data_IF_098284545658
#
_entry.id   IF_098284545658
#
_cell.length_a   1.000
_cell.length_b   1.000
_cell.length_c   1.000
_cell.angle_alpha   90.00
_cell.angle_beta   90.00
_cell.angle_gamma   90.00
#
_symmetry.space_group_name_H-M   'P 1'
#
loop_
_entity.id
_entity.type
_entity.pdbx_description
1 polymer ?
#
# COMPACT_ATOMS: atom_id res chain seq x y z
N UNK A 1 42.24 -15.95 52.41
CA UNK A 1 41.54 -16.26 51.30
C UNK A 1 40.88 -15.56 51.02
N UNK A 2 41.44 -15.09 49.97
CA UNK A 2 40.19 -14.42 49.12
C UNK A 2 39.95 -14.78 47.31
N UNK A 3 38.71 -15.51 46.98
CA UNK A 3 38.00 -15.78 46.19
C UNK A 3 38.39 -14.76 44.92
N UNK A 4 39.24 -14.94 43.93
CA UNK A 4 39.20 -14.25 42.82
C UNK A 4 38.24 -14.63 41.88
N UNK A 5 36.81 -13.91 41.77
CA UNK A 5 36.31 -14.36 40.65
C UNK A 5 36.40 -14.42 39.21
N UNK A 6 36.87 -15.09 38.99
CA UNK A 6 37.04 -14.72 36.72
C UNK A 6 35.61 -14.40 36.55
N UNK A 7 35.83 -13.38 36.24
CA UNK A 7 34.52 -13.20 35.12
C UNK A 7 35.05 -13.16 33.51
N UNK A 8 34.53 -14.13 32.93
CA UNK A 8 34.39 -14.48 31.86
C UNK A 8 34.72 -13.26 30.52
N UNK A 9 35.78 -12.83 30.71
CA UNK A 9 35.45 -11.51 29.70
C UNK A 9 35.56 -12.11 28.11
N UNK A 10 34.31 -11.78 27.50
CA UNK A 10 33.95 -12.35 26.25
C UNK A 10 35.03 -11.65 25.24
N UNK A 11 35.93 -12.15 24.79
CA UNK A 11 37.09 -11.60 23.89
C UNK A 11 36.43 -11.15 22.74
N UNK A 12 37.01 -9.30 22.73
CA UNK A 12 36.53 -8.98 21.49
C UNK A 12 36.35 -9.85 19.68
N UNK A 13 37.41 -10.74 19.72
CA UNK A 13 37.71 -11.77 18.73
C UNK A 13 36.45 -12.41 18.66
N UNK A 14 35.45 -13.05 19.06
CA UNK A 14 34.59 -14.05 19.73
C UNK A 14 33.14 -12.80 18.77
N UNK A 15 33.29 -11.81 19.30
CA UNK A 15 32.01 -10.62 18.68
C UNK A 15 32.48 -10.41 17.46
N UNK A 16 33.98 -10.04 16.64
CA UNK A 16 34.07 -9.59 15.64
C UNK A 16 33.66 -10.90 14.67
N UNK A 17 33.73 -11.95 15.15
CA UNK A 17 33.48 -12.93 14.13
C UNK A 17 32.03 -13.81 14.18
N UNK A 18 30.88 -13.39 15.41
CA UNK A 18 29.87 -13.11 15.46
C UNK A 18 28.97 -12.59 14.26
N UNK A 19 29.72 -10.72 14.43
CA UNK A 19 29.42 -9.53 13.69
C UNK A 19 29.86 -10.13 12.34
N UNK A 20 31.01 -10.43 11.93
CA UNK A 20 31.30 -11.14 10.97
C UNK A 20 30.17 -11.57 10.06
N UNK A 21 29.78 -13.21 10.92
CA UNK A 21 29.50 -14.12 10.56
C UNK A 21 27.66 -13.74 10.60
N UNK A 22 26.92 -12.77 11.12
CA UNK A 22 26.03 -11.89 10.97
C UNK A 22 25.62 -11.60 9.56
N UNK A 23 26.52 -10.82 9.32
CA UNK A 23 26.65 -9.92 8.16
C UNK A 23 26.86 -10.99 7.05
N UNK A 24 27.74 -12.08 7.19
CA UNK A 24 27.73 -13.47 6.22
C UNK A 24 26.54 -13.98 5.60
N UNK A 25 25.35 -14.02 7.12
CA UNK A 25 24.10 -14.82 6.99
C UNK A 25 23.32 -13.70 6.48
N UNK A 26 23.13 -12.64 6.71
CA UNK A 26 22.25 -11.58 6.01
C UNK A 26 22.45 -11.62 4.28
N UNK A 27 23.94 -11.50 4.40
CA UNK A 27 24.70 -11.41 2.78
C UNK A 27 23.85 -12.70 2.18
N UNK A 28 24.29 -14.04 2.92
CA UNK A 28 24.03 -15.77 2.28
C UNK A 28 22.28 -15.39 2.56
N UNK A 29 21.73 -14.85 2.77
CA UNK A 29 20.59 -14.77 2.74
C UNK A 29 19.55 -14.05 1.68
N UNK A 30 20.20 -12.52 1.24
CA UNK A 30 20.20 -12.04 0.44
C UNK A 30 20.72 -12.56 -1.14
N UNK A 31 22.12 -13.85 -1.32
CA UNK A 31 22.54 -13.57 -2.13
C UNK A 31 21.65 -15.02 -2.77
N UNK A 32 21.15 -16.02 -1.78
CA UNK A 32 19.81 -17.32 -1.53
C UNK A 32 18.87 -16.81 -2.21
N UNK A 33 17.92 -15.24 -1.60
CA UNK A 33 16.83 -15.00 -1.83
C UNK A 33 17.06 -14.43 -3.27
N UNK A 34 17.68 -13.86 -3.48
CA UNK A 34 18.47 -13.31 -5.03
C UNK A 34 18.56 -14.51 -6.07
N UNK A 35 18.74 -15.69 -5.79
CA UNK A 35 18.67 -17.06 -6.77
C UNK A 35 17.63 -17.41 -7.04
N UNK A 36 16.33 -17.44 -6.28
CA UNK A 36 15.19 -17.85 -6.13
C UNK A 36 14.15 -16.87 -7.27
N UNK A 37 14.80 -15.47 -7.03
CA UNK A 37 13.89 -14.51 -7.72
C UNK A 37 14.24 -14.27 -9.16
N UNK A 38 15.01 -15.26 -10.03
CA UNK A 38 15.84 -15.09 -11.27
C UNK A 38 15.16 -15.74 -12.56
N UNK A 39 13.78 -15.77 -13.16
CA UNK A 39 13.38 -16.07 -13.91
C UNK A 39 12.69 -15.31 -14.19
N UNK A 40 12.77 -13.59 -14.84
CA UNK A 40 11.94 -12.51 -15.15
C UNK A 40 12.59 -12.59 -16.49
N UNK A 41 11.99 -13.63 -17.34
CA UNK A 41 12.03 -13.71 -18.55
C UNK A 41 11.24 -12.56 -19.96
N UNK A 42 10.62 -11.62 -19.54
CA UNK A 42 10.35 -10.58 -20.04
C UNK A 42 9.82 -9.13 -19.34
N UNK A 43 10.68 -8.08 -19.49
CA UNK A 43 10.29 -6.79 -19.33
C UNK A 43 11.00 -6.21 -18.05
N UNK A 44 10.60 -4.75 -17.99
CA UNK A 44 11.96 -3.86 -18.69
C UNK A 44 13.07 -3.87 -17.71
N UNK A 45 14.05 -4.24 -18.89
CA UNK A 45 15.41 -4.82 -18.29
C UNK A 45 16.47 -3.32 -18.63
N UNK A 46 17.09 -2.88 -17.88
CA UNK A 46 18.41 -2.15 -17.59
C UNK A 46 18.82 -1.22 -16.58
N UNK A 47 17.62 -0.28 -16.01
CA UNK A 47 17.87 0.71 -15.51
C UNK A 47 17.69 0.04 -13.76
N UNK A 48 16.69 -1.03 -13.92
CA UNK A 48 16.27 -1.66 -12.28
C UNK A 48 17.55 -2.58 -11.92
N UNK A 49 18.17 -3.17 -12.89
CA UNK A 49 19.53 -3.92 -12.43
C UNK A 49 20.75 -3.47 -11.90
N UNK A 50 20.96 -2.43 -12.98
CA UNK A 50 21.96 -0.92 -12.25
C UNK A 50 22.05 -0.44 -11.12
N UNK A 51 20.94 -0.02 -11.24
CA UNK A 51 20.28 0.98 -9.56
C UNK A 51 20.43 -0.35 -8.76
N UNK A 52 19.82 -1.20 -8.85
CA UNK A 52 19.45 -2.45 -8.05
C UNK A 52 20.95 -3.05 -7.43
N UNK A 53 21.80 -3.08 -8.33
CA UNK A 53 22.91 -3.93 -8.07
C UNK A 53 24.34 -2.67 -7.16
N UNK A 54 23.88 -1.25 -7.74
CA UNK A 54 24.55 -0.37 -6.37
C UNK A 54 23.70 -0.13 -5.70
N UNK A 55 22.27 -0.45 -5.53
CA UNK A 55 21.82 0.03 -4.09
C UNK A 55 22.03 -1.38 -3.39
N UNK A 56 22.53 -2.73 -3.90
CA UNK A 56 23.35 -4.21 -2.71
C UNK A 56 24.37 -3.61 -2.14
N UNK A 57 25.30 -2.49 -2.84
CA UNK A 57 26.63 -2.26 -1.98
C UNK A 57 26.35 -1.18 -1.48
N UNK A 58 25.36 -0.33 -1.49
CA UNK A 58 25.12 0.76 -1.04
C UNK A 58 24.27 0.65 0.36
N UNK A 59 23.52 -0.63 0.67
CA UNK A 59 22.79 -1.00 1.48
C UNK A 59 23.44 -1.90 2.44
N UNK A 60 24.36 -2.72 2.11
CA UNK A 60 25.20 -3.46 3.41
C UNK A 60 26.17 -2.17 3.71
N UNK A 61 26.58 -1.31 3.09
CA UNK A 61 27.37 -0.43 3.57
C UNK A 61 26.71 0.72 4.82
N UNK A 62 24.93 0.95 4.21
CA UNK A 62 24.07 1.58 4.97
C UNK A 62 24.24 0.55 6.34
N UNK A 63 23.80 -0.16 6.20
CA UNK A 63 23.45 -1.52 7.72
C UNK A 63 24.69 -1.61 7.83
N UNK A 64 26.23 -1.61 7.48
CA UNK A 64 27.06 -1.80 8.27
C UNK A 64 27.53 -0.38 9.40
N UNK A 65 27.03 0.98 8.63
CA UNK A 65 27.25 2.11 9.17
C UNK A 65 26.12 2.22 10.12
N UNK A 66 25.28 1.83 9.96
CA UNK A 66 24.22 1.72 11.20
C UNK A 66 24.41 1.28 12.07
N UNK A 67 24.79 0.29 12.37
CA UNK A 67 25.88 -0.79 13.20
C UNK A 67 26.84 0.21 14.06
N UNK A 68 27.62 0.11 13.18
CA UNK A 68 28.96 1.04 13.72
C UNK A 68 28.49 2.53 14.29
N UNK A 69 27.36 3.04 13.89
CA UNK A 69 27.14 4.29 14.49
C UNK A 69 26.32 4.28 15.68
N UNK A 70 25.49 3.43 15.79
CA UNK A 70 24.80 2.48 17.28
C UNK A 70 25.73 1.90 18.34
N UNK A 71 26.87 1.51 17.41
CA UNK A 71 28.21 1.12 18.94
C UNK A 71 28.98 2.10 19.16
N UNK A 72 29.36 3.07 18.01
CA UNK A 72 30.12 4.39 18.74
C UNK A 72 29.63 5.02 19.57
N UNK A 73 28.60 5.46 19.40
CA UNK A 73 27.49 6.32 20.20
C UNK A 73 26.97 5.55 21.77
N UNK A 74 26.64 4.58 21.54
CA UNK A 74 25.95 3.59 23.03
C UNK A 74 27.81 3.68 23.45
N UNK A 75 29.19 3.26 23.02
CA UNK A 75 30.14 3.32 23.69
C UNK A 75 30.77 4.30 24.57
N UNK A 76 30.43 5.73 23.77
CA UNK A 76 30.71 6.70 24.21
C UNK A 76 30.34 6.97 25.52
N UNK A 77 29.03 6.23 25.90
CA UNK A 77 28.29 6.90 26.83
C UNK A 77 27.52 6.24 27.35
N UNK A 78 27.91 4.92 27.54
CA UNK A 78 27.55 3.89 28.60
C UNK A 78 28.68 2.68 28.70
N UNK A 79 28.39 1.73 29.33
CA UNK A 79 29.15 0.11 30.03
C UNK A 79 29.20 -0.29 29.12
N UNK A 80 30.77 -1.06 28.63
CA UNK A 80 30.54 -1.99 27.54
C UNK A 80 29.11 -2.86 27.63
N UNK A 81 29.00 -3.72 28.60
CA UNK A 81 28.06 -4.66 28.39
C UNK A 81 26.32 -3.95 28.15
N UNK A 82 26.39 -2.49 28.65
CA UNK A 82 25.01 -2.09 27.96
C UNK A 82 25.01 -1.21 26.89
N UNK A 83 25.98 -1.56 25.99
CA UNK A 83 26.45 -1.16 24.50
C UNK A 83 26.09 -2.27 23.58
N UNK A 84 26.90 -3.33 24.68
CA UNK A 84 26.36 -5.04 23.79
C UNK A 84 24.86 -4.96 24.01
N UNK A 85 24.46 -4.87 25.15
CA UNK A 85 22.84 -4.95 25.15
C UNK A 85 22.10 -4.47 23.94
N UNK A 86 22.27 -3.44 23.98
CA UNK A 86 21.53 -2.32 23.04
C UNK A 86 22.06 -2.56 21.32
N UNK A 87 23.11 -2.80 21.46
CA UNK A 87 23.49 -3.66 19.94
C UNK A 87 22.68 -4.75 19.78
N UNK A 88 22.51 -5.91 20.24
CA UNK A 88 21.94 -6.86 20.43
C UNK A 88 20.57 -6.94 20.54
N UNK A 89 19.85 -6.06 20.69
CA UNK A 89 18.19 -5.71 21.12
C UNK A 89 18.52 -5.17 19.50
N UNK A 90 19.17 -4.17 18.62
CA UNK A 90 18.83 -3.68 17.30
C UNK A 90 19.20 -4.66 16.12
N UNK A 91 20.23 -5.65 16.52
CA UNK A 91 20.16 -6.65 15.51
C UNK A 91 19.28 -7.72 15.53
N UNK A 92 18.75 -8.04 16.54
CA UNK A 92 17.81 -8.90 17.06
C UNK A 92 16.55 -8.46 16.25
N UNK A 93 16.70 -7.35 16.34
CA UNK A 93 15.29 -6.51 15.66
C UNK A 93 15.04 -6.62 14.44
N UNK A 94 16.42 -6.51 13.98
CA UNK A 94 16.67 -6.50 12.06
C UNK A 94 16.56 -7.89 11.36
N UNK A 95 17.18 -8.71 12.38
CA UNK A 95 16.54 -10.28 11.95
C UNK A 95 15.23 -10.66 12.24
N UNK A 96 14.83 -9.68 13.11
CA UNK A 96 12.97 -10.24 13.13
C UNK A 96 12.21 -9.62 12.17
N UNK A 97 12.73 -8.17 11.77
CA UNK A 97 12.02 -7.50 10.23
C UNK A 97 12.30 -8.40 9.17
N UNK A 98 13.89 -9.04 8.72
CA UNK A 98 13.95 -10.06 7.77
C UNK A 98 13.33 -10.81 7.32
N UNK A 99 12.91 -11.77 9.08
CA UNK A 99 11.70 -12.95 8.80
C UNK A 99 10.43 -12.13 8.79
N UNK A 100 9.75 -11.04 9.05
CA UNK A 100 8.81 -11.12 8.73
C UNK A 100 8.91 -10.81 7.22
N UNK A 101 9.77 -9.97 7.01
CA UNK A 101 9.04 -9.62 5.22
C UNK A 101 9.79 -10.61 4.44
N UNK A 102 10.69 -11.93 4.83
CA UNK A 102 10.78 -12.76 3.82
C UNK A 102 9.59 -14.07 3.86
N UNK A 103 8.77 -14.07 5.17
CA UNK A 103 7.83 -14.31 5.32
C UNK A 103 6.48 -14.19 4.40
N UNK A 104 6.77 -13.00 3.80
CA UNK A 104 5.13 -12.48 3.22
C UNK A 104 4.64 -13.49 2.09
N UNK A 105 5.49 -13.76 1.18
CA UNK A 105 5.26 -14.56 0.18
C UNK A 105 5.48 -16.11 0.07
N UNK A 106 5.83 -16.75 1.45
CA UNK A 106 5.20 -17.60 1.51
C UNK A 106 3.93 -18.20 2.13
N UNK A 107 3.26 -16.74 3.17
CA UNK A 107 2.08 -16.60 3.68
C UNK A 107 1.33 -16.33 2.36
N UNK A 108 1.57 -16.15 1.03
CA UNK A 108 0.37 -15.05 0.11
C UNK A 108 -0.30 -13.69 0.46
N UNK A 109 0.65 -12.95 1.17
CA UNK A 109 0.48 -11.75 1.80
C UNK A 109 1.05 -10.66 0.71
N UNK A 110 2.27 -10.96 0.09
CA UNK A 110 3.15 -10.15 -0.90
C UNK A 110 4.26 -10.79 -1.18
N UNK A 111 4.09 -10.67 -2.84
CA UNK A 111 5.46 -11.03 -3.21
C UNK A 111 6.96 -9.67 -4.09
N UNK A 112 6.82 -9.08 -3.08
CA UNK A 112 7.39 -7.78 -3.39
C UNK A 112 8.79 -7.77 -2.65
N UNK A 113 9.67 -6.56 -2.89
CA UNK A 113 10.85 -6.74 -2.92
C UNK A 113 11.27 -6.82 -1.48
N UNK A 114 12.14 -8.02 -0.73
CA UNK A 114 12.35 -7.36 0.61
C UNK A 114 13.29 -6.34 1.35
N UNK A 115 14.18 -6.44 -0.52
CA UNK A 115 15.44 -5.56 0.39
C UNK A 115 14.95 -3.79 0.34
N UNK A 116 14.57 -2.96 -0.07
CA UNK A 116 14.52 -1.85 0.30
C UNK A 116 13.52 -1.47 1.88
N UNK A 117 12.20 -2.36 1.80
CA UNK A 117 11.75 -1.96 3.07
C UNK A 117 12.65 -2.14 4.26
N UNK A 118 13.61 -3.35 4.38
CA UNK A 118 14.59 -4.18 5.37
C UNK A 118 15.98 -2.56 5.04
N UNK A 119 16.33 -2.22 3.91
CA UNK A 119 16.69 -0.74 4.37
C UNK A 119 16.15 0.19 5.12
N UNK A 120 15.14 0.69 5.08
CA UNK A 120 14.15 1.72 5.66
C UNK A 120 14.03 1.45 6.90
N UNK A 121 13.41 0.12 7.80
CA UNK A 121 13.78 -0.24 8.57
C UNK A 121 14.84 -0.63 9.47
N UNK A 122 15.92 -0.47 9.04
CA UNK A 122 17.10 -0.43 9.97
C UNK A 122 17.62 0.96 9.84
N UNK A 123 17.24 1.80 9.03
CA UNK A 123 16.99 3.49 9.41
C UNK A 123 16.45 3.45 10.62
N UNK A 124 15.07 3.53 10.82
CA UNK A 124 14.31 3.62 11.96
C UNK A 124 14.88 3.12 13.10
N UNK A 125 15.40 1.88 13.18
CA UNK A 125 15.18 0.98 14.35
C UNK A 125 16.54 1.83 14.97
N UNK A 126 17.90 2.24 13.88
CA UNK A 126 18.81 2.94 13.66
C UNK A 126 18.11 4.28 14.78
N UNK A 127 17.32 5.08 14.05
CA UNK A 127 16.72 6.66 14.96
C UNK A 127 16.22 6.40 16.13
N UNK A 128 15.58 4.91 16.33
CA UNK A 128 15.12 4.69 17.91
C UNK A 128 16.04 4.31 18.66
N UNK A 129 17.10 3.68 18.29
CA UNK A 129 18.30 3.66 19.30
C UNK A 129 18.72 4.69 19.62
N UNK A 130 18.95 5.45 18.84
CA UNK A 130 19.59 6.75 18.70
C UNK A 130 18.73 7.64 19.98
N UNK A 131 17.60 7.98 19.48
CA UNK A 131 16.49 8.99 19.50
C UNK A 131 16.59 8.46 21.24
N UNK A 132 16.06 7.16 22.00
CA UNK A 132 16.36 6.76 23.56
C UNK A 132 17.66 7.03 24.24
N UNK A 133 19.06 7.15 22.86
CA UNK A 133 19.98 7.00 23.71
C UNK A 133 20.17 8.72 24.25
N UNK A 134 19.87 9.43 23.49
CA UNK A 134 19.58 10.98 23.60
C UNK A 134 18.79 11.30 25.09
N UNK A 135 17.45 10.87 24.75
CA UNK A 135 16.47 11.11 25.71
C UNK A 135 17.34 10.50 26.73
N UNK A 136 17.67 9.32 27.01
CA UNK A 136 18.56 8.96 28.67
C UNK A 136 19.37 9.38 29.01
N UNK A 137 20.52 10.74 27.80
CA UNK A 137 21.34 11.17 28.03
C UNK A 137 20.80 12.79 29.08
N UNK A 138 19.74 12.93 28.44
CA UNK A 138 19.02 14.35 28.56
C UNK A 138 18.76 14.73 29.98
N UNK A 139 18.22 13.20 30.41
CA UNK A 139 17.63 12.90 31.67
C UNK A 139 18.28 12.52 32.67
N UNK A 140 19.82 12.05 32.57
CA UNK A 140 20.70 11.62 33.63
C UNK A 140 20.65 10.21 34.16
N UNK A 141 20.06 9.12 32.95
CA UNK A 141 19.74 8.38 33.69
C UNK A 141 20.51 6.87 32.90
N UNK A 142 21.72 7.54 32.23
CA UNK A 142 22.75 6.86 31.45
C UNK A 142 23.78 6.36 33.01
N UNK A 143 23.85 7.51 33.89
CA UNK A 143 24.91 7.28 35.35
C UNK A 143 24.38 6.57 36.36
N UNK A 144 22.84 6.58 36.46
CA UNK A 144 22.20 6.15 38.07
C UNK A 144 21.89 4.79 37.81
N UNK A 145 21.34 4.58 37.02
CA UNK A 145 20.58 2.94 36.79
C UNK A 145 20.90 2.46 35.57
N UNK A 146 21.84 1.29 35.39
CA UNK A 146 22.61 0.68 34.80
C UNK A 146 21.52 -0.42 33.68
N UNK A 147 20.59 -1.05 34.87
CA UNK A 147 19.86 -1.71 34.00
C UNK A 147 18.93 -1.55 33.05
N UNK A 148 18.26 -0.08 33.34
CA UNK A 148 17.23 0.77 33.04
C UNK A 148 17.36 1.00 31.09
N UNK A 149 18.65 1.28 31.03
CA UNK A 149 18.68 1.27 30.05
C UNK A 149 18.82 0.32 28.50
N UNK A 150 19.50 -0.79 28.90
CA UNK A 150 19.24 -1.88 27.89
C UNK A 150 17.71 -2.43 27.70
N UNK A 151 16.81 -2.60 28.75
CA UNK A 151 15.73 -2.55 29.13
C UNK A 151 14.90 -1.60 27.99
N UNK A 152 14.94 -0.25 28.09
CA UNK A 152 14.13 0.21 27.27
C UNK A 152 15.12 0.70 25.72
N UNK A 153 15.64 0.04 25.78
CA UNK A 153 16.32 -0.43 24.24
C UNK A 153 15.53 -1.70 23.33
N UNK A 154 15.55 -2.58 24.33
CA UNK A 154 14.46 -3.20 24.14
C UNK A 154 13.48 -3.83 23.57
N UNK A 155 12.84 -2.65 24.80
CA UNK A 155 11.37 -2.26 24.37
C UNK A 155 10.85 -1.87 23.02
N UNK A 156 11.93 -0.38 22.62
CA UNK A 156 12.05 0.44 21.71
C UNK A 156 12.15 -0.48 20.61
N UNK A 157 13.04 -1.39 20.28
CA UNK A 157 12.95 -2.83 19.18
C UNK A 157 11.68 -3.50 18.95
N UNK A 158 11.74 -3.93 20.51
CA UNK A 158 9.79 -5.08 20.46
C UNK A 158 8.82 -3.90 19.74
N UNK A 159 8.89 -2.72 20.29
CA UNK A 159 7.58 -1.71 19.62
C UNK A 159 7.75 -1.68 18.22
N UNK A 160 9.32 -1.22 17.78
CA UNK A 160 9.21 -1.22 16.56
C UNK A 160 8.63 -2.69 15.79
N UNK A 161 8.84 -3.82 16.19
CA UNK A 161 8.68 -4.94 15.59
C UNK A 161 7.58 -5.30 15.48
N UNK A 162 6.40 -4.76 16.16
CA UNK A 162 5.18 -4.58 16.62
C UNK A 162 4.31 -3.99 15.50
N UNK A 163 4.97 -2.79 15.27
CA UNK A 163 4.70 -1.74 14.24
C UNK A 163 4.69 -2.49 12.51
N UNK A 164 5.95 -3.28 12.84
CA UNK A 164 5.96 -3.97 11.26
C UNK A 164 5.20 -5.24 11.33
N UNK A 165 5.18 -5.58 12.49
CA UNK A 165 3.71 -7.13 12.06
C UNK A 165 2.82 -6.56 11.36
N UNK A 166 2.15 -5.72 12.51
CA UNK A 166 0.95 -4.91 12.21
C UNK A 166 0.90 -4.19 10.77
N UNK A 167 1.68 -3.48 10.31
CA UNK A 167 1.70 -2.92 8.89
C UNK A 167 1.92 -3.94 7.75
N UNK A 168 2.89 -4.93 8.03
CA UNK A 168 3.22 -6.07 6.93
C UNK A 168 2.02 -6.90 7.02
N UNK A 169 1.71 -7.66 7.45
CA UNK A 169 0.95 -8.12 7.90
C UNK A 169 -0.43 -8.67 8.38
N UNK A 170 -0.92 -7.96 9.39
CA UNK A 170 -2.10 -7.64 9.77
C UNK A 170 -3.06 -6.77 9.25
N UNK A 171 -2.04 -5.09 8.90
CA UNK A 171 -3.15 -4.17 8.69
C UNK A 171 -3.24 -4.81 7.16
N UNK A 172 -2.77 -4.84 6.09
CA UNK A 172 -2.96 -5.28 4.74
C UNK A 172 -4.08 -6.60 4.63
N UNK A 173 -4.11 -6.96 5.62
CA UNK A 173 -4.58 -8.20 5.71
C UNK A 173 -6.49 -8.18 6.23
N UNK A 174 -6.35 -6.62 6.68
CA UNK A 174 -7.32 -6.29 7.48
C UNK A 174 -8.34 -5.42 6.68
N UNK A 175 -9.08 -6.28 5.98
CA UNK A 175 -10.33 -5.34 4.82
C UNK A 175 -11.18 -5.20 5.56
N UNK A 176 -11.29 -3.55 5.41
CA UNK A 176 -12.83 -3.22 6.09
C UNK A 176 -13.88 -3.03 5.12
N UNK A 177 -15.16 -2.31 5.33
CA UNK A 177 -15.97 -2.08 4.43
C UNK A 177 -16.20 -0.23 5.03
N UNK A 178 -16.37 0.54 4.31
CA UNK A 178 -16.42 2.00 4.78
C UNK A 178 -18.12 2.25 4.16
N UNK A 179 -19.06 3.02 4.67
CA UNK A 179 -20.39 3.55 4.12
C UNK A 179 -20.32 4.89 3.95
N UNK A 180 -21.19 5.07 2.45
CA UNK A 180 -21.64 5.78 1.84
C UNK A 180 -23.26 6.08 1.59
N UNK A 181 -23.51 7.21 2.27
CA UNK A 181 -25.01 7.23 1.77
C UNK A 181 -25.46 8.80 1.22
N UNK A 182 -25.75 8.62 -0.17
CA UNK A 182 -26.06 9.59 -1.29
C UNK A 182 -27.83 9.70 -1.45
N UNK A 183 -28.04 10.82 -1.85
CA UNK A 183 -29.70 11.67 -1.48
C UNK A 183 -29.54 11.32 -3.44
N UNK A 184 -30.35 10.58 -3.86
CA UNK A 184 -30.77 10.56 -5.32
C UNK A 184 -32.12 11.94 -5.27
N UNK A 185 -31.44 12.85 -6.35
CA UNK A 185 -32.37 14.23 -6.31
C UNK A 185 -33.42 13.85 -7.45
N UNK A 186 -33.46 12.93 -8.19
CA UNK A 186 -34.20 12.88 -8.98
C UNK A 186 -35.07 11.48 -8.54
N UNK A 187 -34.91 10.35 -8.05
CA UNK A 187 -35.77 8.96 -7.60
C UNK A 187 -36.53 9.79 -5.98
N UNK A 188 -37.48 8.48 -6.01
CA UNK A 188 -38.56 8.69 -4.76
C UNK A 188 -38.52 6.76 -4.49
N UNK A 189 -37.85 6.13 -3.86
CA UNK A 189 -37.80 4.75 -3.67
C UNK A 189 -38.28 4.07 -2.16
N UNK A 190 -38.98 2.69 -2.21
CA UNK A 190 -39.26 2.29 -0.96
C UNK A 190 -37.68 1.74 -0.39
N UNK A 191 -36.60 1.09 -0.99
CA UNK A 191 -35.56 0.74 -0.38
C UNK A 191 -34.07 1.33 -1.44
N UNK A 192 -33.02 1.20 -0.62
CA UNK A 192 -32.01 1.89 -0.84
C UNK A 192 -31.64 1.20 -2.08
N UNK A 193 -30.76 1.77 -3.11
CA UNK A 193 -29.84 1.03 -4.16
C UNK A 193 -28.24 1.08 -3.48
N UNK A 194 -27.85 -0.11 -3.90
CA UNK A 194 -26.37 -0.52 -3.15
C UNK A 194 -25.45 -0.86 -3.83
N UNK A 195 -24.23 0.30 -4.43
CA UNK A 195 -23.59 0.35 -5.40
C UNK A 195 -22.12 -0.31 -3.97
N UNK A 196 -21.37 -1.30 -4.76
CA UNK A 196 -20.13 -1.79 -3.91
C UNK A 196 -18.85 -1.22 -4.99
N UNK A 197 -18.01 -0.30 -4.27
CA UNK A 197 -17.29 0.11 -4.90
C UNK A 197 -15.84 -0.73 -4.43
N UNK A 198 -14.73 -1.17 -5.49
CA UNK A 198 -13.76 -1.89 -5.25
C UNK A 198 -13.08 -0.91 -6.18
N UNK A 199 -11.36 -1.00 -5.18
CA UNK A 199 -10.36 0.13 -6.01
C UNK A 199 -9.23 -0.74 -5.76
N UNK A 200 -8.37 -0.12 -7.20
CA UNK A 200 -6.30 -0.65 -6.43
C UNK A 200 -6.38 -1.59 -6.10
N UNK A 201 -6.72 -3.17 -6.67
CA UNK A 201 -6.50 -4.22 -6.00
C UNK A 201 -5.48 -4.58 -6.56
N UNK A 202 -4.33 -4.11 -7.49
CA UNK A 202 -3.31 -4.51 -7.64
C UNK A 202 -2.69 -5.73 -7.47
N UNK A 203 -3.28 -7.13 -7.79
CA UNK A 203 -3.11 -7.91 -7.68
C UNK A 203 -1.91 -8.58 -8.31
N UNK A 204 -1.57 -9.43 -6.98
CA UNK A 204 0.02 -9.97 -7.41
C UNK A 204 -0.24 -11.54 -8.18
N UNK A 205 -0.85 -12.00 -6.97
CA UNK A 205 -1.99 -13.40 -7.09
C UNK A 205 -2.68 -13.13 -6.00
N UNK A 206 -3.71 -14.78 -6.76
CA UNK A 206 -4.44 -15.22 -5.66
C UNK A 206 -4.65 -15.40 -4.17
N UNK A 207 -5.14 -14.65 -3.15
CA UNK A 207 -4.52 -15.04 -1.81
C UNK A 207 -5.71 -14.84 -0.98
N UNK A 208 -5.91 -15.37 0.95
CA UNK A 208 -6.87 -15.00 1.17
C UNK A 208 -7.54 -14.05 1.38
N UNK A 209 -6.64 -12.19 1.00
CA UNK A 209 -7.44 -11.36 0.98
C UNK A 209 -7.96 -10.97 -0.36
N UNK A 210 -7.74 -11.47 -1.56
CA UNK A 210 -8.44 -11.29 -3.02
C UNK A 210 -9.89 -11.74 -2.69
N UNK A 211 -9.70 -13.12 -2.17
CA UNK A 211 -10.89 -14.43 -1.86
C UNK A 211 -11.77 -13.37 -1.23
N UNK A 212 -11.26 -13.04 0.11
CA UNK A 212 -11.75 -12.26 1.25
C UNK A 212 -12.92 -10.84 0.75
N UNK A 213 -12.35 -10.28 -0.32
CA UNK A 213 -13.13 -9.34 -0.97
C UNK A 213 -13.92 -9.07 -1.30
N UNK A 214 -13.84 -10.96 -2.48
CA UNK A 214 -15.56 -11.40 -2.90
C UNK A 214 -16.38 -11.45 -2.34
N UNK A 215 -15.72 -12.48 -1.09
CA UNK A 215 -16.78 -13.02 0.24
C UNK A 215 -17.65 -11.67 0.47
N UNK A 216 -17.03 -10.71 0.92
CA UNK A 216 -17.31 -9.41 1.43
C UNK A 216 -18.34 -8.31 0.24
N UNK A 217 -18.30 -8.43 -0.14
CA UNK A 217 -18.85 -7.56 -1.54
C UNK A 217 -20.04 -8.47 -1.46
N UNK A 218 -19.96 -9.64 -2.14
CA UNK A 218 -21.24 -10.69 -2.29
C UNK A 218 -22.33 -10.34 -0.74
N UNK A 219 -21.34 -10.47 0.05
CA UNK A 219 -22.30 -10.46 1.16
C UNK A 219 -22.96 -9.02 1.42
N UNK A 220 -22.66 -7.98 1.04
CA UNK A 220 -23.07 -6.76 0.62
C UNK A 220 -24.76 -6.90 0.03
N UNK A 221 -24.55 -7.65 -0.77
CA UNK A 221 -25.73 -8.13 -1.46
C UNK A 221 -26.09 -6.70 -2.26
N UNK A 222 -24.91 -6.18 -3.47
CA UNK A 222 -24.94 -5.09 -4.63
C UNK A 222 -26.00 -5.25 -5.14
N UNK A 223 -26.83 -4.18 -5.72
CA UNK A 223 -27.27 -3.84 -6.69
C UNK A 223 -26.72 -4.18 -8.09
N UNK A 224 -25.07 -3.39 -7.93
CA UNK A 224 -23.92 -3.11 -8.56
C UNK A 224 -22.95 -3.14 -8.01
N UNK A 225 -22.19 -3.19 -8.98
CA UNK A 225 -20.30 -3.22 -8.38
C UNK A 225 -19.59 -2.50 -9.21
N UNK A 226 -18.77 -1.41 -8.94
CA UNK A 226 -18.12 -0.52 -9.91
C UNK A 226 -16.38 -0.68 -9.33
N UNK A 227 -15.48 -1.12 -10.28
CA UNK A 227 -14.08 -1.08 -10.30
C UNK A 227 -13.61 0.16 -10.75
N UNK A 228 -12.73 0.89 -10.04
CA UNK A 228 -12.29 2.08 -9.84
C UNK A 228 -10.95 2.27 -10.52
N UNK A 229 -10.17 1.08 -11.67
CA UNK A 229 -8.82 0.89 -11.76
C UNK A 229 -8.00 0.27 -10.79
N UNK A 230 -6.80 0.13 -11.63
CA UNK A 230 -5.37 -0.08 -10.90
C UNK A 230 -5.48 -2.17 -10.52
N UNK A 231 -5.78 -2.85 -11.51
CA UNK A 231 -6.21 -4.22 -11.02
C UNK A 231 -5.02 -4.91 -11.03
N UNK A 232 -3.86 -4.72 -12.01
CA UNK A 232 -3.00 -5.63 -11.75
C UNK A 232 -1.46 -4.89 -10.82
N UNK A 233 -1.02 -5.62 -9.92
CA UNK A 233 0.28 -4.86 -9.48
C UNK A 233 1.33 -4.56 -10.56
N UNK A 234 1.97 -3.37 -10.39
CA UNK A 234 3.04 -2.83 -11.44
C UNK A 234 4.74 -3.53 -11.92
N UNK A 235 4.33 -4.42 -10.67
CA UNK A 235 5.57 -5.76 -11.03
C UNK A 235 5.10 -6.92 -11.87
N UNK A 236 3.64 -6.86 -12.35
CA UNK A 236 3.32 -7.91 -12.40
C UNK A 236 2.29 -7.78 -13.85
N UNK A 237 2.45 -6.38 -14.59
CA UNK A 237 1.41 -6.13 -15.34
C UNK A 237 0.94 -6.82 -17.03
N UNK A 238 2.43 -7.43 -17.11
CA UNK A 238 2.18 -8.91 -18.13
C UNK A 238 2.38 -9.96 -17.72
N UNK A 239 2.11 -10.60 -16.48
CA UNK A 239 2.06 -11.72 -15.61
C UNK A 239 0.78 -12.58 -16.27
N UNK A 240 0.90 -13.52 -16.53
CA UNK A 240 -0.18 -14.71 -17.60
C UNK A 240 -1.01 -14.90 -16.41
N UNK A 241 0.05 -15.61 -15.07
CA UNK A 241 -0.95 -16.01 -13.99
C UNK A 241 -1.69 -15.04 -13.52
N UNK A 242 -1.36 -13.69 -13.00
CA UNK A 242 -1.86 -13.05 -12.55
C UNK A 242 -3.09 -12.97 -13.22
N UNK A 243 -2.68 -12.52 -14.56
CA UNK A 243 -4.42 -12.07 -15.30
C UNK A 243 -5.90 -12.91 -15.25
N UNK A 244 -4.66 -14.45 -14.73
CA UNK A 244 -5.90 -15.50 -14.92
C UNK A 244 -6.11 -15.66 -13.40
N UNK A 245 -5.47 -15.05 -12.61
CA UNK A 245 -5.96 -14.97 -10.99
C UNK A 245 -7.05 -14.03 -10.93
N UNK A 246 -6.98 -12.85 -11.53
CA UNK A 246 -7.78 -11.52 -11.68
C UNK A 246 -8.93 -11.64 -12.03
N UNK A 247 -8.79 -12.44 -13.45
CA UNK A 247 -9.87 -12.99 -14.21
C UNK A 247 -10.74 -13.94 -13.22
N UNK A 248 -10.05 -14.80 -12.58
CA UNK A 248 -10.89 -15.76 -11.76
C UNK A 248 -11.79 -14.98 -9.76
N UNK A 249 -11.03 -14.08 -9.77
CA UNK A 249 -11.07 -13.48 -8.44
C UNK A 249 -12.38 -12.25 -8.99
N UNK A 250 -12.42 -11.68 -9.90
CA UNK A 250 -13.20 -10.68 -10.28
C UNK A 250 -14.85 -11.35 -11.08
N UNK A 251 -14.54 -12.79 -11.57
CA UNK A 251 -15.51 -13.34 -12.36
C UNK A 251 -16.62 -13.64 -10.93
N UNK A 252 -16.29 -13.95 -9.96
CA UNK A 252 -16.51 -14.61 -8.33
C UNK A 252 -17.45 -13.88 -7.82
N UNK A 253 -16.65 -11.93 -8.58
CA UNK A 253 -18.31 -11.21 -7.83
C UNK A 253 -19.92 -11.53 -8.73
N UNK A 254 -20.58 -10.44 -7.68
CA UNK A 254 -22.29 -11.05 -7.99
C UNK A 254 -22.77 -9.80 -8.18
N UNK A 255 -23.35 -9.16 -9.30
CA UNK A 255 -24.11 -7.98 -9.05
C UNK A 255 -25.24 -7.93 -10.08
N UNK A 256 -26.65 -8.34 -9.54
CA UNK A 256 -27.48 -8.32 -10.56
C UNK A 256 -27.50 -7.22 -11.57
N UNK A 257 -27.29 -6.19 -11.54
CA UNK A 257 -27.29 -5.07 -12.79
C UNK A 257 -26.19 -4.75 -13.00
N UNK A 258 -25.35 -5.62 -12.91
CA UNK A 258 -23.73 -5.94 -13.34
C UNK A 258 -22.96 -5.01 -13.07
N UNK A 259 -21.52 -5.35 -13.45
CA UNK A 259 -20.33 -5.15 -12.71
C UNK A 259 -19.60 -3.80 -13.84
N UNK A 260 -18.92 -2.81 -13.49
CA UNK A 260 -18.52 -1.58 -14.08
C UNK A 260 -17.06 -1.13 -13.98
N UNK A 261 -16.28 -1.14 -14.77
CA UNK A 261 -15.19 -0.92 -14.67
C UNK A 261 -14.38 0.19 -15.58
N UNK A 262 -13.09 1.40 -14.49
CA UNK A 262 -12.69 2.04 -15.66
C UNK A 262 -10.92 1.26 -15.62
N UNK A 263 -10.09 1.83 -16.11
CA UNK A 263 -9.09 1.81 -15.99
C UNK A 263 -7.93 2.54 -15.45
N UNK A 264 -6.45 2.00 -14.43
CA UNK A 264 -5.83 2.36 -13.53
C UNK A 264 -4.71 3.27 -14.93
N UNK A 265 -3.88 3.36 -13.66
CA UNK A 265 -2.18 3.58 -14.35
C UNK A 265 -1.49 3.02 -15.02
N UNK A 266 -2.12 1.79 -14.17
CA UNK A 266 -0.77 -0.13 -14.56
C UNK A 266 -2.07 -1.08 -15.61
N UNK A 267 -3.12 -0.21 -15.51
CA UNK A 267 -3.92 -1.38 -16.73
C UNK A 267 -3.34 -1.22 -17.91
N UNK A 268 -3.62 -2.29 -18.69
CA UNK A 268 -3.80 -2.26 -20.43
C UNK A 268 -4.47 -1.16 -20.62
N UNK A 269 -4.25 -0.22 -21.91
CA UNK A 269 -5.36 0.87 -22.65
C UNK A 269 -6.50 0.05 -23.04
N UNK A 270 -7.23 -1.05 -23.19
CA UNK A 270 -8.01 -1.68 -23.25
C UNK A 270 -8.40 -3.11 -22.14
N UNK A 271 -9.43 -2.96 -21.50
CA UNK A 271 -9.72 -3.80 -20.29
C UNK A 271 -10.36 -4.67 -20.73
N UNK A 272 -10.41 -4.98 -22.00
CA UNK A 272 -11.10 -6.24 -22.83
C UNK A 272 -10.20 -7.00 -22.41
N UNK A 273 -8.82 -6.52 -22.65
CA UNK A 273 -7.85 -7.35 -22.20
C UNK A 273 -7.45 -8.36 -21.05
N UNK A 274 -8.13 -7.99 -20.27
CA UNK A 274 -8.54 -8.18 -18.50
C UNK A 274 -9.59 -8.94 -18.73
N UNK A 275 -10.89 -8.40 -18.76
CA UNK A 275 -12.13 -8.71 -19.03
C UNK A 275 -13.36 -9.23 -19.27
N UNK A 276 -11.94 -10.02 -20.95
CA UNK A 276 -13.12 -10.13 -22.41
C UNK A 276 -13.40 -11.57 -21.67
N UNK A 277 -14.72 -11.49 -22.06
CA UNK A 277 -16.01 -12.88 -22.02
C UNK A 277 -15.89 -12.95 -20.22
N UNK A 278 -15.90 -12.13 -19.11
CA UNK A 278 -16.51 -11.50 -17.85
C UNK A 278 -17.81 -10.86 -18.05
N UNK A 279 -18.47 -10.87 -17.21
CA UNK A 279 -19.67 -10.23 -16.78
C UNK A 279 -19.27 -8.36 -16.42
N UNK A 280 -18.26 -8.00 -17.14
CA UNK A 280 -17.96 -6.85 -16.34
C UNK A 280 -17.96 -5.92 -18.03
N UNK A 281 -18.73 -4.93 -17.93
CA UNK A 281 -18.63 -3.88 -18.66
C UNK A 281 -17.65 -2.46 -17.90
N UNK A 282 -16.45 -2.52 -19.72
CA UNK A 282 -15.96 -1.14 -19.45
C UNK A 282 -16.23 -0.20 -19.83
N UNK A 283 -16.54 0.86 -18.99
CA UNK A 283 -16.65 2.17 -19.38
C UNK A 283 -15.67 3.56 -19.35
N UNK A 284 -14.45 3.14 -20.24
CA UNK A 284 -13.74 3.73 -20.67
C UNK A 284 -14.62 4.92 -21.88
N UNK A 285 -14.19 5.91 -21.25
CA UNK A 285 -15.23 7.33 -22.33
C UNK A 285 -16.19 6.74 -22.84
N UNK A 286 -17.34 6.34 -21.81
CA UNK A 286 -18.67 5.93 -21.84
C UNK A 286 -19.49 6.02 -20.77
N UNK A 287 -20.84 5.55 -21.14
CA UNK A 287 -21.86 5.81 -20.06
C UNK A 287 -22.47 4.18 -20.45
N UNK A 288 -23.40 4.12 -19.28
CA UNK A 288 -24.58 3.37 -19.49
C UNK A 288 -25.74 3.94 -18.11
N UNK A 289 -26.92 3.76 -18.75
CA UNK A 289 -28.15 3.82 -18.29
C UNK A 289 -28.59 2.81 -17.79
N UNK A 290 -28.94 2.65 -16.36
CA UNK A 290 -28.88 2.04 -15.20
C UNK A 290 -30.51 2.48 -14.86
N UNK A 291 -31.53 1.63 -15.17
CA UNK A 291 -32.81 2.05 -14.95
C UNK A 291 -33.36 0.71 -13.80
N UNK A 292 -33.48 0.87 -12.27
CA UNK A 292 -33.13 0.07 -11.18
C UNK A 292 -34.31 0.61 -10.42
N UNK A 293 -35.42 -0.17 -10.28
CA UNK A 293 -36.75 0.21 -9.60
C UNK A 293 -37.37 1.39 -9.48
N UNK A 294 -37.44 1.98 -10.76
CA UNK A 294 -37.81 3.39 -11.22
C UNK A 294 -36.65 4.61 -11.11
N UNK A 295 -35.41 4.17 -10.62
CA UNK A 295 -34.49 5.07 -10.35
C UNK A 295 -33.97 5.01 -11.83
N UNK A 296 -32.86 6.11 -12.67
CA UNK A 296 -32.56 6.36 -13.68
C UNK A 296 -31.03 6.89 -13.37
N UNK A 297 -30.05 6.16 -13.61
CA UNK A 297 -28.88 6.51 -12.83
C UNK A 297 -28.00 6.24 -14.32
N UNK A 298 -27.38 7.45 -14.55
CA UNK A 298 -26.15 7.52 -15.39
C UNK A 298 -24.98 7.07 -15.26
N UNK A 299 -24.34 6.28 -15.27
CA UNK A 299 -22.72 5.26 -14.90
C UNK A 299 -22.08 5.63 -15.74
N UNK A 300 -21.00 6.67 -15.61
CA UNK A 300 -19.99 7.04 -16.78
C UNK A 300 -19.00 6.82 -16.27
N UNK A 301 -17.76 6.32 -17.24
CA UNK A 301 -16.21 6.52 -16.90
C UNK A 301 -15.36 6.89 -17.71
N UNK A 302 -14.57 7.49 -17.34
CA UNK A 302 -13.78 7.96 -17.78
C UNK A 302 -12.54 7.04 -18.03
N UNK A 303 -11.70 6.65 -19.20
CA UNK A 303 -10.65 6.62 -19.02
C UNK A 303 -9.49 7.55 -18.48
N UNK A 304 -8.10 6.72 -18.03
CA UNK A 304 -6.75 7.57 -17.56
C UNK A 304 -5.75 7.60 -19.19
N UNK A 305 -5.90 8.78 -19.97
CA UNK A 305 -5.40 8.58 -21.06
C UNK A 305 -3.90 9.08 -20.41
N UNK A 306 -3.02 8.38 -21.80
CA UNK A 306 -1.56 8.51 -21.35
C UNK A 306 -0.78 9.29 -22.97
N UNK A 307 0.00 10.15 -22.67
CA UNK A 307 1.02 10.56 -23.47
C UNK A 307 2.64 10.52 -23.37
N UNK A 308 3.18 9.56 -24.65
CA UNK A 308 3.99 9.15 -24.26
C UNK A 308 5.05 10.59 -24.13
N UNK A 309 4.99 11.85 -23.81
CA UNK A 309 5.63 13.36 -23.80
C UNK A 309 5.49 13.30 -22.23
N UNK A 310 4.07 13.14 -21.17
CA UNK A 310 3.66 13.48 -20.17
C UNK A 310 3.39 13.02 -19.13
N UNK A 311 3.18 11.26 -19.73
CA UNK A 311 3.04 10.17 -19.12
C UNK A 311 0.99 10.25 -18.78
N UNK A 312 0.33 10.99 -17.92
CA UNK A 312 -1.00 11.41 -18.23
C UNK A 312 -1.33 12.59 -18.93
N UNK A 313 -2.16 12.48 -19.79
CA UNK A 313 -2.74 13.07 -20.98
C UNK A 313 -3.96 13.92 -20.59
N UNK A 314 -3.53 14.93 -19.69
CA UNK A 314 -5.09 15.68 -19.18
C UNK A 314 -5.71 16.26 -19.76
N UNK A 315 -5.17 17.06 -21.26
CA UNK A 315 -5.76 17.44 -22.21
C UNK A 315 -7.19 16.50 -22.54
N UNK A 316 -6.57 15.08 -23.21
CA UNK A 316 -7.42 14.29 -23.46
C UNK A 316 -8.44 14.41 -22.42
N UNK A 317 -7.97 13.79 -21.26
CA UNK A 317 -9.18 13.31 -20.31
C UNK A 317 -10.27 15.00 -20.61
N UNK A 318 -9.85 15.55 -20.33
CA UNK A 318 -10.91 17.01 -19.96
C UNK A 318 -11.74 16.89 -21.86
N UNK A 319 -11.45 16.89 -22.63
CA UNK A 319 -12.33 16.58 -23.64
C UNK A 319 -13.23 15.40 -23.71
N UNK A 320 -12.56 14.25 -22.95
CA UNK A 320 -13.58 12.93 -23.67
C UNK A 320 -14.41 13.59 -21.84
N UNK A 321 -13.91 13.62 -20.83
CA UNK A 321 -15.27 14.21 -20.11
C UNK A 321 -15.77 15.32 -20.08
N UNK A 322 -15.78 16.57 -20.89
CA UNK A 322 -17.01 17.51 -21.32
C UNK A 322 -17.55 16.78 -22.50
N UNK A 323 -17.37 15.89 -23.17
CA UNK A 323 -18.17 14.94 -24.22
C UNK A 323 -18.78 14.05 -24.01
N UNK A 324 -18.67 13.34 -22.53
CA UNK A 324 -19.53 12.31 -22.35
C UNK A 324 -20.16 13.37 -21.33
N UNK A 325 -20.32 14.50 -20.21
CA UNK A 325 -21.22 15.25 -19.80
C UNK A 325 -21.91 15.66 -20.62
N UNK A 326 -21.94 16.26 -21.92
CA UNK A 326 -22.35 16.81 -23.06
C UNK A 326 -23.78 15.36 -23.79
N UNK A 327 -23.00 14.24 -23.50
CA UNK A 327 -23.93 12.80 -23.98
C UNK A 327 -25.49 12.90 -22.98
N UNK A 328 -25.11 13.37 -21.82
CA UNK A 328 -25.73 12.64 -20.56
C UNK A 328 -27.17 13.40 -20.13
N UNK A 329 -28.23 13.17 -20.86
CA UNK A 329 -29.20 13.85 -20.28
C UNK A 329 -29.40 14.25 -18.62
N UNK A 330 -29.81 15.28 -18.55
CA UNK A 330 -29.77 15.85 -17.02
C UNK A 330 -30.95 15.26 -16.28
N UNK A 331 -31.91 14.44 -16.39
CA UNK A 331 -33.13 14.20 -15.83
C UNK A 331 -32.61 12.88 -14.47
N UNK A 332 -31.23 12.67 -14.61
CA UNK A 332 -31.09 11.43 -13.48
C UNK A 332 -30.24 11.67 -12.97
N UNK A 333 -29.44 10.59 -12.15
CA UNK A 333 -28.23 10.71 -10.62
C UNK A 333 -27.26 10.53 -11.65
N UNK A 334 -26.45 11.29 -12.13
CA UNK A 334 -24.69 11.11 -12.88
C UNK A 334 -23.78 11.01 -11.88
N UNK A 335 -23.62 9.22 -11.87
CA UNK A 335 -22.47 9.03 -11.15
C UNK A 335 -20.83 8.83 -12.45
N UNK A 336 -20.07 9.29 -12.40
CA UNK A 336 -18.63 9.70 -12.29
C UNK A 336 -17.91 8.30 -11.94
N UNK A 337 -17.10 7.48 -12.68
CA UNK A 337 -16.17 6.67 -12.23
C UNK A 337 -15.00 6.89 -12.93
N UNK A 338 -13.84 7.28 -12.16
CA UNK A 338 -12.35 7.63 -13.04
C UNK A 338 -11.59 7.23 -11.64
N UNK A 339 -10.09 6.89 -12.14
CA UNK A 339 -9.26 6.09 -11.41
C UNK A 339 -8.60 6.80 -10.52
N UNK A 340 -8.08 8.36 -10.39
CA UNK A 340 -7.72 9.03 -9.79
C UNK A 340 -8.69 10.55 -9.38
N UNK A 341 -8.58 11.36 -8.29
CA UNK A 341 -9.11 12.64 -7.99
C UNK A 341 -8.87 13.80 -8.36
N UNK A 342 -8.13 13.76 -9.72
CA UNK A 342 -7.03 14.65 -10.25
C UNK A 342 -8.76 15.34 -11.10
N UNK A 343 -9.65 15.10 -11.74
CA UNK A 343 -10.70 15.66 -11.96
C UNK A 343 -12.15 16.07 -11.97
N UNK A 344 -11.31 16.10 -10.65
CA UNK A 344 -12.83 16.70 -9.26
C UNK A 344 -13.80 18.13 -9.85
N UNK A 345 -12.48 19.61 -10.19
CA UNK A 345 -12.74 20.40 -11.05
C UNK A 345 -13.68 20.25 -11.95
N UNK A 346 -13.26 19.31 -12.75
CA UNK A 346 -13.83 19.54 -14.65
C UNK A 346 -15.21 18.53 -14.13
N UNK A 347 -15.06 17.62 -13.33
CA UNK A 347 -16.42 16.65 -13.22
C UNK A 347 -17.05 17.27 -12.75
N UNK A 348 -17.31 18.50 -11.66
CA UNK A 348 -18.41 19.43 -10.86
C UNK A 348 -18.30 20.11 -11.56
N UNK A 349 -17.80 20.97 -12.55
CA UNK A 349 -18.45 21.79 -13.76
C UNK A 349 -19.12 21.25 -14.72
N UNK A 350 -18.98 19.76 -14.93
CA UNK A 350 -19.59 19.26 -15.89
C UNK A 350 -20.86 19.02 -15.25
N UNK A 351 -21.31 19.42 -14.05
CA UNK A 351 -22.49 18.86 -13.11
C UNK A 351 -22.80 17.17 -13.13
N UNK A 352 -21.82 16.41 -12.93
CA UNK A 352 -21.97 15.23 -12.35
C UNK A 352 -21.94 15.06 -10.69
N UNK A 353 -23.13 14.36 -10.39
CA UNK A 353 -23.53 14.48 -8.91
C UNK A 353 -22.69 13.57 -8.04
N UNK A 354 -21.89 12.32 -8.69
CA UNK A 354 -21.43 11.38 -7.66
C UNK A 354 -20.01 11.38 -8.24
N UNK A 355 -18.92 11.12 -7.47
CA UNK A 355 -17.35 10.70 -8.75
C UNK A 355 -17.23 10.17 -7.44
N UNK A 356 -16.82 8.75 -7.68
CA UNK A 356 -15.69 7.55 -7.43
C UNK A 356 -14.50 7.34 -8.09
N UNK A 357 -13.54 7.56 -7.04
CA UNK A 357 -12.48 6.97 -7.66
C UNK A 357 -11.73 6.27 -6.66
N UNK A 358 -10.40 5.84 -6.99
CA UNK A 358 -8.88 5.95 -5.71
C UNK A 358 -7.94 6.43 -6.37
N UNK A 359 -6.89 5.60 -6.59
CA UNK A 359 -5.02 5.67 -6.94
C UNK A 359 -4.35 6.63 -5.62
N UNK A 360 -5.55 7.12 -4.48
CA UNK A 360 -4.29 7.34 -3.61
C UNK A 360 -3.68 7.06 -2.38
N UNK A 361 -4.50 5.40 -2.50
CA UNK A 361 -4.50 4.43 -1.51
C UNK A 361 -4.83 5.07 -0.15
N UNK A 362 -5.07 6.40 0.26
CA UNK A 362 -5.11 6.50 1.11
C UNK A 362 -3.66 7.26 1.99
N UNK A 363 -2.64 7.18 1.36
CA UNK A 363 -1.07 7.58 0.98
C UNK A 363 -0.70 5.97 1.73
N UNK A 364 -1.31 5.32 1.95
CA UNK A 364 -1.18 3.45 2.19
C UNK A 364 -0.45 3.48 3.59
N UNK A 365 0.60 4.41 3.26
CA UNK A 365 0.83 4.89 5.10
C UNK A 365 0.81 6.51 5.84
N UNK A 366 0.33 5.68 6.93
CA UNK A 366 0.01 7.08 7.37
C UNK A 366 0.67 7.22 8.58
N UNK A 367 0.74 8.93 9.09
CA UNK A 367 1.13 8.99 10.23
C UNK A 367 0.34 9.66 11.56
N UNK A 368 0.40 9.49 12.77
CA UNK A 368 -1.08 10.00 13.55
C UNK A 368 -0.86 11.89 13.52
N UNK A 369 -2.33 12.24 13.45
CA UNK A 369 -2.17 13.45 13.46
C UNK A 369 -1.49 14.50 11.88
N UNK A 370 -0.92 13.78 11.15
CA UNK A 370 -0.51 14.52 10.66
C UNK A 370 -1.69 13.63 8.93
N UNK A 371 -1.93 12.06 8.77
CA UNK A 371 -2.51 11.53 7.85
C UNK A 371 -1.41 11.20 6.71
N UNK A 372 -2.04 11.51 5.61
CA UNK A 372 -0.96 10.34 4.38
C UNK A 372 0.47 10.71 4.21
N UNK A 373 1.73 10.56 3.85
CA UNK A 373 2.88 11.07 3.82
C UNK A 373 3.01 11.13 2.32
N UNK A 374 2.79 10.76 1.21
CA UNK A 374 2.71 10.81 0.29
C UNK A 374 1.06 10.11 -0.80
N UNK A 375 0.56 10.94 -1.51
CA UNK A 375 -0.68 10.44 -2.12
C UNK A 375 -0.94 10.45 -4.13
N UNK A 376 0.18 10.56 -4.54
CA UNK A 376 0.32 10.87 -5.74
C UNK A 376 -0.83 11.67 -6.89
N UNK A 377 -1.69 12.62 -5.72
CA UNK A 377 -2.34 13.27 -6.65
C UNK A 377 -1.95 14.49 -6.82
N UNK A 378 -2.29 15.24 -7.88
CA UNK A 378 -2.14 17.14 -8.07
C UNK A 378 -2.60 17.56 -6.86
N UNK A 379 -3.67 17.11 -6.22
CA UNK A 379 -4.16 17.96 -5.03
C UNK A 379 -3.68 17.97 -4.19
N UNK A 380 -2.41 16.83 -3.66
CA UNK A 380 -1.68 16.55 -2.78
C UNK A 380 -2.44 15.63 -1.66
N UNK A 381 -2.41 16.72 -0.53
CA UNK A 381 -3.53 15.78 0.84
C UNK A 381 -5.00 16.44 1.00
N UNK A 382 -5.69 17.35 -0.33
CA UNK A 382 -6.58 17.50 -0.16
C UNK A 382 -7.68 16.64 -0.47
N UNK A 383 -7.43 15.48 -0.92
CA UNK A 383 -8.20 14.40 -1.10
C UNK A 383 -7.55 12.93 -1.09
N UNK A 384 -7.41 12.91 0.06
CA UNK A 384 -6.44 11.83 0.50
C UNK A 384 -7.33 10.31 0.15
N UNK A 385 -8.65 10.32 1.34
CA UNK A 385 -9.61 9.37 1.68
C UNK A 385 -10.54 9.69 1.71
N UNK A 386 -11.30 9.10 1.57
CA UNK A 386 -12.87 9.14 2.15
C UNK A 386 -13.87 10.10 0.98
N UNK A 387 -14.98 11.33 2.26
CA UNK A 387 -16.25 12.06 1.09
C UNK A 387 -15.77 13.33 1.44
N UNK A 388 -15.50 13.91 0.33
CA UNK A 388 -15.58 15.45 -0.01
C UNK A 388 -16.74 16.35 -1.12
N UNK A 389 -16.90 17.51 -1.27
CA UNK A 389 -17.32 18.04 -1.97
C UNK A 389 -16.88 19.23 -2.50
N UNK A 390 -17.08 19.13 -4.08
CA UNK A 390 -16.45 20.19 -5.08
C UNK A 390 -18.10 20.92 -5.43
N UNK A 391 -18.56 21.44 -5.13
CA UNK A 391 -19.59 22.55 -5.44
C UNK A 391 -20.79 21.68 -5.13
N UNK A 392 -21.57 20.97 -6.29
CA UNK A 392 -22.80 20.24 -6.02
C UNK A 392 -22.23 18.34 -5.98
N UNK A 393 -21.42 18.50 -6.53
CA UNK A 393 -20.80 16.95 -7.17
C UNK A 393 -19.77 16.46 -5.32
N UNK A 394 -20.23 15.82 -4.96
CA UNK A 394 -20.30 14.97 -3.99
C UNK A 394 -18.55 13.68 -4.59
N UNK A 395 -17.24 13.43 -3.88
CA UNK A 395 -16.09 12.64 -4.65
C UNK A 395 -16.41 12.33 -3.04
N UNK A 396 -15.98 10.58 -3.27
CA UNK A 396 -15.74 9.58 -2.53
C UNK A 396 -14.22 8.74 -3.09
N UNK A 397 -12.90 9.11 -1.98
CA UNK A 397 -11.69 8.82 -2.94
C UNK A 397 -11.23 7.23 -2.00
N UNK A 398 -11.34 6.52 -2.40
CA UNK A 398 -11.05 4.82 -1.67
C UNK A 398 -9.66 4.83 -1.86
N UNK A 399 -9.36 4.45 -0.29
CA UNK A 399 -8.09 3.79 0.00
C UNK A 399 -7.47 2.67 -0.58
N UNK A 400 -8.43 2.10 -1.15
CA UNK A 400 -8.22 1.18 -2.30
C UNK A 400 -7.86 -0.75 -1.28
N UNK A 401 -8.07 -1.34 -1.82
CA UNK A 401 -7.42 -2.75 -0.89
C UNK A 401 -6.29 -3.27 -1.35
N UNK A 402 -5.28 -3.37 -2.36
CA UNK A 402 -4.15 -3.66 -3.07
C UNK A 402 -2.90 -2.53 -2.37
N UNK A 403 -1.60 -3.35 -2.72
CA UNK A 403 -0.18 -2.24 -2.52
C UNK A 403 0.17 -2.36 -3.77
N UNK A 404 0.61 -1.33 -3.77
CA UNK A 404 1.10 -0.07 -5.45
C UNK A 404 2.24 -1.35 -5.30
N UNK A 405 3.52 -0.84 -4.92
CA UNK A 405 4.65 -1.20 -4.99
C UNK A 405 5.81 -0.66 -5.26
N UNK A 406 5.40 0.36 -6.17
CA UNK A 406 6.72 1.09 -6.92
C UNK A 406 7.68 2.33 -5.94
N UNK A 407 6.76 3.29 -6.13
CA UNK A 407 7.55 3.93 -5.01
C UNK A 407 7.44 3.77 -3.52
N UNK A 408 5.79 3.21 -3.28
CA UNK A 408 6.02 2.91 -1.64
C UNK A 408 6.16 1.45 -1.67
N UNK A 409 6.55 1.20 -0.48
CA UNK A 409 6.62 -0.39 0.24
C UNK A 409 5.39 -0.73 0.54
N UNK A 410 5.35 -2.04 0.09
CA UNK A 410 4.00 -2.89 -0.23
C UNK A 410 3.86 -3.05 1.72
N UNK A 411 3.11 -2.04 2.42
CA UNK A 411 3.12 -2.44 4.00
C UNK A 411 1.65 -1.14 3.84
N UNK A 412 0.67 -1.80 4.92
CA UNK A 412 -0.10 -0.56 5.01
C UNK A 412 0.09 0.09 6.35
N UNK A 413 -0.28 1.51 6.96
CA UNK A 413 -0.17 1.31 8.18
C UNK A 413 -0.99 2.87 8.45
N UNK A 414 -1.93 2.66 9.54
CA UNK A 414 -2.93 3.41 10.07
C UNK A 414 -4.47 3.83 8.91
N UNK A 415 -3.99 2.83 7.41
CA UNK A 415 -4.88 3.02 6.01
C UNK A 415 -5.18 1.83 5.82
N UNK A 416 -6.18 0.50 6.82
CA UNK A 416 -6.69 -0.39 6.56
C UNK A 416 -7.15 -0.44 5.35
N UNK A 417 -7.31 -1.89 3.83
CA UNK A 417 -7.71 -1.54 3.33
C UNK A 417 -9.27 -1.40 3.10
N UNK A 418 -9.72 -1.08 2.28
CA UNK A 418 -11.17 -1.08 2.09
C UNK A 418 -12.47 -1.54 0.51
N UNK A 419 -13.24 -1.98 1.02
CA UNK A 419 -14.18 -1.73 -0.11
C UNK A 419 -15.35 -0.67 0.64
N UNK A 420 -15.72 -0.14 -0.01
CA UNK A 420 -17.12 0.82 -0.20
C UNK A 420 -18.44 0.72 -0.22
N UNK A 421 -19.33 0.57 0.44
CA UNK A 421 -20.85 0.34 0.73
C UNK A 421 -21.42 1.51 0.20
N UNK A 422 -21.88 1.89 -1.14
CA UNK A 422 -22.83 3.03 -1.12
C UNK A 422 -24.45 3.09 -1.17
N UNK A 423 -25.14 3.76 -0.37
CA UNK A 423 -26.70 3.30 -0.44
C UNK A 423 -27.17 4.66 -0.98
N UNK A 424 -27.83 4.95 -2.19
CA UNK A 424 -28.63 5.79 -3.00
C UNK A 424 -29.82 5.68 -2.40
N UNK A 425 -30.23 6.81 -1.79
CA UNK A 425 -31.68 7.29 -0.92
C UNK A 425 -32.27 7.14 -2.10
#
# INVERSE_FOLDING_TARGET
MSKSSRTMRTSPWLLLALLAALVAVLAWMAVAYLRTQYDWRDGPILLGRAAEQLSRRRLAVAVVLSIGTVWVIVRRRSSLHDTYAALMAYLGGLLADAVVLLSLEPLGISYGPVLLPLAVLAAVRCGVALGLGAVAWLAGLSVRRRALWPLLHGLGQALVLLIVVDAFVLEPSGLTTSRLTVQDPYGTTTRPLRIVQISDLHLERANALSWRIVRQANALQPDVIVLTGDYLNISFPHDQETRRDLRTIVGALQAPYGIYAVSGNVDPENLDDLFGGLPVHALDDRWALLEIEGRRIALAGLALHRSLAEGRDRKADRQALAELAKSIPGDRLSILLHHTPDMIPEAAASGFDLYLCGHTHGGQVRLPFYGALTTFSLYGKRYEMGTYREGNTLIYVSRGVGLEGWIIPRVRFLCPPEIVNIEIR
#
